data_IF_260242256172
#
_entry.id   IF_260242256172
#
_cell.length_a   1.000
_cell.length_b   1.000
_cell.length_c   1.000
_cell.angle_alpha   90.00
_cell.angle_beta   90.00
_cell.angle_gamma   90.00
#
_symmetry.space_group_name_H-M   'P 1'
#
loop_
_entity.id
_entity.type
_entity.pdbx_description
1 polymer ?
#
# COMPACT_ATOMS: atom_id res chain seq x y z
N UNK A 1 -32.76 4.87 9.58
CA UNK A 1 -34.00 4.38 8.54
C UNK A 1 -33.74 6.07 7.90
N UNK A 2 -32.58 6.99 7.02
CA UNK A 2 -33.45 7.99 6.31
C UNK A 2 -34.47 7.97 5.55
N UNK A 3 -35.33 8.70 5.90
CA UNK A 3 -37.02 9.10 5.27
C UNK A 3 -36.49 9.07 3.65
N UNK A 4 -36.91 8.26 2.98
CA UNK A 4 -36.95 8.27 1.73
C UNK A 4 -37.81 9.31 1.00
N UNK A 5 -36.87 10.58 0.47
CA UNK A 5 -37.78 11.55 0.10
C UNK A 5 -38.77 11.42 -1.00
N UNK A 6 -39.42 12.06 -0.57
CA UNK A 6 -40.86 11.48 -1.88
C UNK A 6 -40.46 11.93 -3.31
N UNK A 7 -39.85 11.70 -4.21
CA UNK A 7 -39.73 11.73 -5.32
C UNK A 7 -41.39 11.48 -6.10
N UNK A 8 -40.97 12.70 -6.82
CA UNK A 8 -42.44 13.41 -7.66
C UNK A 8 -41.92 14.18 -9.14
N UNK A 9 -42.73 14.13 -10.09
CA UNK A 9 -42.54 14.58 -11.26
C UNK A 9 -42.09 16.16 -11.12
N UNK A 10 -40.99 16.26 -12.10
CA UNK A 10 -39.96 17.32 -11.76
C UNK A 10 -39.09 17.27 -10.75
N UNK A 11 -39.16 16.06 -9.89
CA UNK A 11 -37.98 15.86 -9.25
C UNK A 11 -36.31 15.51 -10.00
N UNK A 12 -35.07 16.36 -9.27
CA UNK A 12 -33.90 15.94 -10.03
C UNK A 12 -33.65 14.49 -8.75
N UNK A 13 -33.41 13.79 -10.14
CA UNK A 13 -32.78 12.15 -9.74
C UNK A 13 -31.06 11.75 -9.80
N UNK A 14 -31.10 10.64 -9.63
CA UNK A 14 -29.81 10.09 -9.60
C UNK A 14 -30.53 8.50 -10.23
N UNK A 15 -30.14 7.60 -11.38
CA UNK A 15 -30.30 6.50 -11.86
C UNK A 15 -29.08 5.59 -12.51
N UNK A 16 -29.26 4.47 -11.92
CA UNK A 16 -27.84 3.84 -12.67
C UNK A 16 -27.56 3.79 -13.93
N UNK A 17 -26.42 3.93 -14.79
CA UNK A 17 -26.10 3.75 -16.29
C UNK A 17 -24.72 2.99 -16.09
N UNK A 18 -24.83 2.29 -17.35
CA UNK A 18 -23.61 1.05 -17.34
C UNK A 18 -22.69 1.43 -17.64
N UNK A 19 -22.36 2.95 -18.35
CA UNK A 19 -21.05 3.46 -18.62
C UNK A 19 -20.72 4.38 -17.53
N UNK A 20 -21.26 5.34 -17.05
CA UNK A 20 -20.89 6.60 -15.89
C UNK A 20 -21.56 5.45 -14.40
N UNK A 21 -21.48 4.64 -14.53
CA UNK A 21 -22.15 3.91 -12.61
C UNK A 21 -23.83 4.95 -12.69
N UNK A 22 -23.50 5.76 -12.36
CA UNK A 22 -24.61 6.67 -12.14
C UNK A 22 -25.20 8.33 -12.82
N UNK A 23 -26.17 8.40 -13.15
CA UNK A 23 -26.44 9.46 -14.39
C UNK A 23 -27.62 10.60 -13.39
N UNK A 24 -27.55 12.09 -13.63
CA UNK A 24 -28.44 12.16 -12.96
C UNK A 24 -29.45 12.94 -14.11
N UNK A 25 -30.84 13.25 -13.91
CA UNK A 25 -32.03 13.36 -14.43
C UNK A 25 -33.19 13.97 -14.26
N UNK A 26 -34.46 14.35 -14.53
CA UNK A 26 -35.75 15.31 -13.94
C UNK A 26 -36.64 14.26 -14.40
N UNK A 27 -37.40 13.87 -13.59
CA UNK A 27 -38.23 12.44 -13.40
C UNK A 27 -39.96 13.06 -14.08
N UNK A 28 -39.97 12.35 -15.16
CA UNK A 28 -40.89 12.80 -16.12
C UNK A 28 -42.31 11.77 -15.12
N UNK A 29 -42.16 10.60 -15.23
CA UNK A 29 -43.68 10.44 -14.32
C UNK A 29 -43.36 9.39 -13.67
N UNK A 30 -43.86 9.21 -12.71
CA UNK A 30 -44.36 8.43 -11.48
C UNK A 30 -45.55 7.37 -11.97
N UNK A 31 -45.74 5.88 -11.96
CA UNK A 31 -46.00 5.15 -12.17
C UNK A 31 -45.90 4.34 -11.42
N UNK A 32 -46.99 4.43 -10.28
CA UNK A 32 -46.65 3.14 -9.05
C UNK A 32 -45.22 3.02 -8.25
N UNK A 33 -44.68 1.43 -8.68
CA UNK A 33 -43.73 1.47 -8.56
C UNK A 33 -42.56 1.79 -9.56
N UNK A 34 -42.60 2.41 -10.99
CA UNK A 34 -41.50 2.78 -11.40
C UNK A 34 -41.98 4.22 -11.84
N UNK A 35 -40.34 4.89 -11.94
CA UNK A 35 -40.40 6.26 -12.77
C UNK A 35 -39.34 6.11 -13.83
N UNK A 36 -40.07 7.01 -14.87
CA UNK A 36 -39.26 7.68 -15.74
C UNK A 36 -38.92 8.96 -15.45
N UNK A 37 -37.29 8.56 -15.93
CA UNK A 37 -36.04 9.82 -15.73
C UNK A 37 -35.76 10.26 -17.10
N UNK A 38 -35.65 11.46 -17.78
CA UNK A 38 -34.82 12.02 -18.22
C UNK A 38 -33.81 12.68 -17.97
N UNK A 39 -32.90 11.94 -18.50
CA UNK A 39 -31.32 11.82 -18.08
C UNK A 39 -30.76 13.00 -18.50
N UNK A 40 -29.34 13.68 -18.03
CA UNK A 40 -28.89 14.68 -18.60
C UNK A 40 -28.37 14.57 -19.97
N UNK A 41 -27.94 13.35 -20.61
CA UNK A 41 -27.22 12.62 -21.38
C UNK A 41 -28.97 12.30 -22.82
N UNK A 42 -30.17 13.08 -22.33
CA UNK A 42 -30.80 13.10 -23.31
C UNK A 42 -31.57 11.57 -23.56
N UNK A 43 -31.42 11.00 -22.73
CA UNK A 43 -31.89 9.08 -22.56
C UNK A 43 -33.02 9.04 -21.77
N UNK A 44 -34.08 8.46 -22.12
CA UNK A 44 -35.09 8.30 -21.37
C UNK A 44 -35.06 6.65 -20.18
N UNK A 45 -34.64 6.74 -19.28
CA UNK A 45 -34.54 5.48 -18.67
C UNK A 45 -35.51 5.51 -17.68
N UNK A 46 -36.83 4.07 -17.39
CA UNK A 46 -37.29 3.67 -16.64
C UNK A 46 -37.03 2.93 -15.76
N UNK A 47 -36.45 3.07 -14.43
CA UNK A 47 -36.56 2.52 -13.44
C UNK A 47 -37.38 2.56 -12.02
N UNK A 48 -36.53 0.97 -11.44
CA UNK A 48 -38.02 0.92 -10.28
C UNK A 48 -37.55 2.28 -9.55
N UNK A 49 -38.53 2.38 -8.48
CA UNK A 49 -38.34 3.43 -7.44
C UNK A 49 -37.44 3.16 -6.50
N UNK A 50 -37.08 1.74 -5.92
CA UNK A 50 -35.97 1.57 -5.36
C UNK A 50 -34.85 1.71 -6.08
N UNK A 51 -34.37 1.89 -7.32
CA UNK A 51 -33.10 2.28 -7.80
C UNK A 51 -32.89 3.66 -8.54
N UNK A 52 -33.77 4.97 -7.80
CA UNK A 52 -33.87 6.21 -8.38
C UNK A 52 -33.47 6.61 -7.09
N UNK A 53 -32.44 7.62 -6.80
CA UNK A 53 -32.33 8.23 -5.61
C UNK A 53 -32.13 9.70 -5.58
N UNK A 54 -32.44 10.29 -4.75
CA UNK A 54 -32.78 12.03 -4.83
C UNK A 54 -31.71 12.54 -5.21
N UNK A 55 -31.84 13.65 -5.96
CA UNK A 55 -30.72 14.68 -6.17
C UNK A 55 -31.18 15.72 -5.58
N UNK A 56 -29.94 16.80 -4.80
CA UNK A 56 -29.98 18.00 -4.16
C UNK A 56 -29.81 18.72 -5.47
N UNK A 57 -30.46 19.61 -5.45
CA UNK A 57 -30.56 20.93 -6.76
C UNK A 57 -29.83 21.50 -6.33
N UNK A 58 -29.94 21.94 -4.62
CA UNK A 58 -28.61 23.09 -4.18
C UNK A 58 -27.75 22.73 -3.47
N UNK A 59 -27.24 21.50 -4.51
CA UNK A 59 -25.36 21.24 -3.96
C UNK A 59 -24.66 21.99 -4.48
N UNK A 60 -23.69 21.80 -3.28
CA UNK A 60 -22.18 22.69 -4.30
C UNK A 60 -21.67 21.99 -4.67
N UNK A 61 -21.48 22.85 -6.14
CA UNK A 61 -20.66 22.57 -7.41
C UNK A 61 -18.97 22.19 -6.75
N UNK A 62 -18.93 22.44 -6.11
CA UNK A 62 -17.16 22.40 -5.40
C UNK A 62 -17.10 21.22 -3.84
N UNK A 63 -18.37 20.25 -4.03
CA UNK A 63 -18.62 19.60 -2.87
C UNK A 63 -18.53 19.93 -1.53
N UNK A 64 -18.59 19.13 -0.78
CA UNK A 64 -18.20 19.50 0.63
C UNK A 64 -17.25 18.68 1.48
N UNK A 65 -16.26 19.03 2.15
CA UNK A 65 -15.69 18.80 3.14
C UNK A 65 -15.81 17.37 3.78
N UNK A 66 -17.20 17.52 4.56
CA UNK A 66 -17.22 16.38 4.91
C UNK A 66 -19.04 15.76 4.64
N UNK A 67 -18.88 14.96 4.06
CA UNK A 67 -19.94 14.44 3.63
C UNK A 67 -21.19 13.89 4.44
N UNK A 68 -20.66 14.26 5.59
CA UNK A 68 -21.97 13.77 6.88
C UNK A 68 -22.80 15.40 6.44
N UNK A 69 -22.38 16.05 6.01
CA UNK A 69 -23.57 18.29 5.79
C UNK A 69 -24.30 17.23 4.04
N UNK A 70 -23.98 16.30 3.73
CA UNK A 70 -24.78 15.81 2.14
C UNK A 70 -26.51 15.99 2.74
N UNK A 71 -27.30 16.26 1.98
CA UNK A 71 -28.67 16.23 2.19
C UNK A 71 -29.06 14.92 1.99
N UNK A 72 -28.33 13.96 1.11
CA UNK A 72 -28.62 12.41 0.86
C UNK A 72 -27.57 11.43 0.97
N UNK A 73 -27.13 10.86 2.08
CA UNK A 73 -26.22 9.96 2.25
C UNK A 73 -26.19 8.25 1.81
N UNK A 74 -26.20 8.69 0.56
CA UNK A 74 -26.43 7.55 -0.62
C UNK A 74 -24.89 7.19 -1.57
N UNK A 75 -25.35 6.23 -2.52
CA UNK A 75 -24.04 6.11 -3.23
C UNK A 75 -23.58 7.08 -4.24
N UNK A 76 -24.68 7.54 -4.83
CA UNK A 76 -24.40 8.54 -6.09
C UNK A 76 -23.70 10.12 -5.61
N UNK A 77 -24.53 10.31 -4.31
CA UNK A 77 -23.83 11.79 -3.62
C UNK A 77 -22.74 11.84 -2.80
N UNK A 78 -22.56 10.47 -2.88
CA UNK A 78 -21.04 10.42 -2.49
C UNK A 78 -20.17 10.27 -3.29
N UNK A 79 -20.30 9.40 -4.11
CA UNK A 79 -19.57 9.49 -5.54
C UNK A 79 -19.53 10.89 -6.10
N UNK A 80 -20.62 11.35 -6.50
CA UNK A 80 -20.69 13.44 -6.97
C UNK A 80 -19.62 13.95 -5.90
N UNK A 81 -19.94 13.83 -4.85
CA UNK A 81 -19.10 14.65 -3.95
C UNK A 81 -17.63 14.34 -4.29
N UNK A 82 -16.90 12.85 -4.17
CA UNK A 82 -15.96 12.60 -4.19
C UNK A 82 -15.01 13.03 -5.35
N UNK A 83 -15.95 13.00 -6.66
CA UNK A 83 -15.73 13.48 -8.22
C UNK A 83 -15.42 14.76 -8.17
N UNK A 84 -16.40 15.76 -7.58
CA UNK A 84 -16.24 16.90 -8.03
C UNK A 84 -14.85 17.60 -7.23
N UNK A 85 -14.55 16.90 -6.11
CA UNK A 85 -13.50 17.35 -5.05
C UNK A 85 -11.79 16.78 -5.82
N UNK A 86 -12.18 15.71 -6.23
CA UNK A 86 -10.84 15.06 -6.96
C UNK A 86 -10.39 16.08 -8.53
N UNK A 87 -11.98 16.17 -9.11
CA UNK A 87 -11.47 17.37 -10.59
C UNK A 87 -10.96 18.42 -10.15
N UNK A 88 -11.07 19.09 -8.83
CA UNK A 88 -10.13 20.29 -7.75
C UNK A 88 -9.05 19.96 -7.21
N UNK A 89 -8.60 18.85 -7.52
CA UNK A 89 -7.43 18.36 -6.97
C UNK A 89 -7.78 18.18 -5.45
N UNK A 90 -8.64 18.44 -4.78
CA UNK A 90 -9.19 18.40 -3.37
C UNK A 90 -9.47 16.51 -3.43
N UNK A 91 -8.27 15.99 -2.92
CA UNK A 91 -7.88 14.20 -2.88
C UNK A 91 -8.74 13.88 -1.88
N UNK A 92 -8.74 14.54 -0.61
CA UNK A 92 -8.58 14.35 1.10
C UNK A 92 -10.62 14.54 1.23
N UNK A 93 -11.41 14.03 1.48
CA UNK A 93 -12.70 14.48 2.34
C UNK A 93 -12.90 13.32 3.38
N UNK A 94 -13.80 14.17 4.40
CA UNK A 94 -14.25 13.26 5.59
C UNK A 94 -15.54 12.77 5.23
N UNK A 95 -15.87 11.85 5.89
CA UNK A 95 -17.40 10.83 6.19
C UNK A 95 -17.39 10.76 8.11
N UNK A 96 -17.62 11.61 8.83
CA UNK A 96 -17.60 12.08 9.70
C UNK A 96 -15.97 11.56 10.49
N UNK A 97 -15.38 10.73 11.29
CA UNK A 97 -14.54 10.52 11.49
C UNK A 97 -13.30 9.62 10.69
N UNK A 98 -13.96 9.52 9.62
CA UNK A 98 -13.30 8.54 8.67
C UNK A 98 -12.61 10.01 7.61
N UNK A 99 -11.10 9.68 7.47
CA UNK A 99 -10.66 10.16 6.51
C UNK A 99 -10.52 9.82 4.67
N UNK A 100 -11.46 9.32 3.80
CA UNK A 100 -11.52 9.16 2.93
C UNK A 100 -10.02 9.87 1.94
N UNK A 101 -9.37 8.92 1.03
CA UNK A 101 -8.19 9.66 0.11
C UNK A 101 -8.32 8.80 -0.89
N UNK A 102 -8.48 9.54 -1.99
CA UNK A 102 -8.84 9.31 -3.62
C UNK A 102 -7.08 9.49 -4.17
N UNK A 103 -6.68 8.49 -4.58
CA UNK A 103 -5.02 8.37 -5.46
C UNK A 103 -4.94 9.30 -6.18
N UNK A 104 -4.75 10.32 -6.53
CA UNK A 104 -4.43 11.60 -7.83
C UNK A 104 -3.57 10.81 -8.85
N UNK A 105 -2.42 10.03 -8.66
CA UNK A 105 -1.56 9.39 -9.63
C UNK A 105 -0.60 10.27 -10.05
N UNK A 106 -0.81 11.46 -9.56
CA UNK A 106 0.52 12.75 -9.52
C UNK A 106 0.98 13.29 -8.40
N UNK A 107 2.05 13.56 -8.62
CA UNK A 107 2.43 14.73 -7.11
C UNK A 107 1.89 15.82 -7.00
N UNK A 108 1.29 16.03 -5.32
CA UNK A 108 0.91 17.26 -5.25
C UNK A 108 1.64 18.17 -4.08
N UNK A 109 2.81 18.09 -4.32
CA UNK A 109 4.00 18.49 -3.11
C UNK A 109 3.13 19.90 -2.05
N UNK A 110 2.72 20.60 -2.46
CA UNK A 110 1.63 21.80 -1.96
C UNK A 110 1.20 21.47 -0.63
N UNK A 111 0.42 19.77 -0.53
CA UNK A 111 -0.35 19.42 0.54
C UNK A 111 0.42 19.30 1.36
N UNK A 112 1.61 19.10 1.50
CA UNK A 112 2.35 18.20 2.40
C UNK A 112 4.03 19.18 2.97
N UNK A 113 3.70 20.55 2.83
CA UNK A 113 4.99 21.25 3.21
C UNK A 113 5.35 21.44 4.83
N UNK A 114 6.13 21.91 5.05
CA UNK A 114 6.15 22.07 6.82
C UNK A 114 4.95 23.24 7.12
N UNK A 115 4.76 24.50 5.88
CA UNK A 115 3.59 25.64 6.51
C UNK A 115 2.53 24.54 6.60
N UNK A 116 1.81 23.86 5.60
CA UNK A 116 0.68 22.68 6.09
C UNK A 116 0.88 22.30 7.34
N UNK A 117 1.92 21.57 7.51
CA UNK A 117 2.09 20.36 9.33
C UNK A 117 1.91 21.67 9.86
N UNK A 118 2.57 23.36 9.86
CA UNK A 118 1.95 24.26 10.90
C UNK A 118 0.79 24.38 11.23
N UNK A 119 -0.31 24.47 10.23
CA UNK A 119 -1.33 25.04 10.04
C UNK A 119 -2.43 23.93 10.74
N UNK A 120 -2.26 22.94 10.68
CA UNK A 120 -2.80 21.69 11.34
C UNK A 120 -2.43 21.50 12.48
N UNK A 121 -1.28 22.15 13.75
CA UNK A 121 -1.04 22.13 14.47
C UNK A 121 -1.99 22.46 15.92
N UNK A 122 -2.37 21.86 16.51
CA UNK A 122 -3.28 21.82 17.32
C UNK A 122 -4.75 22.59 17.04
N UNK A 123 -5.08 22.33 15.97
CA UNK A 123 -6.24 22.78 15.15
C UNK A 123 -7.29 21.90 15.77
N UNK A 124 -8.55 21.84 15.65
CA UNK A 124 -9.66 21.26 15.90
C UNK A 124 -10.15 20.25 14.90
N UNK A 125 -10.66 18.84 14.95
CA UNK A 125 -11.20 18.38 13.83
C UNK A 125 -12.13 18.92 13.07
N UNK A 126 -11.98 19.26 12.04
CA UNK A 126 -13.14 19.53 10.96
C UNK A 126 -13.27 20.83 11.45
N UNK A 127 -12.28 21.70 11.64
CA UNK A 127 -11.73 23.46 11.30
C UNK A 127 -11.30 23.50 10.35
N UNK A 128 -10.03 22.37 9.50
CA UNK A 128 -9.77 23.15 8.15
C UNK A 128 -10.12 21.99 7.68
N UNK A 129 -9.56 22.06 6.29
CA UNK A 129 -9.69 20.99 5.14
C UNK A 129 -9.25 20.03 5.13
N UNK A 130 -10.20 18.53 4.58
CA UNK A 130 -9.56 17.35 4.78
C UNK A 130 -8.42 17.24 4.75
N UNK A 131 -7.30 16.62 6.01
CA UNK A 131 -6.16 15.91 5.48
C UNK A 131 -5.64 14.82 6.76
N UNK A 132 -4.61 14.04 6.45
CA UNK A 132 -3.86 13.07 7.12
C UNK A 132 -3.74 13.98 8.24
N UNK A 133 -3.10 14.94 8.10
CA UNK A 133 -2.12 16.01 9.10
C UNK A 133 -3.39 16.25 10.61
N UNK A 134 -4.83 16.42 10.00
CA UNK A 134 -5.98 16.68 11.27
C UNK A 134 -5.87 15.55 12.28
N UNK A 135 -5.93 14.24 11.09
CA UNK A 135 -6.19 12.77 12.03
C UNK A 135 -4.95 12.15 12.94
N UNK A 136 -3.91 12.86 12.31
CA UNK A 136 -2.31 12.52 13.54
C UNK A 136 -2.40 13.26 14.29
N UNK A 137 -2.88 14.91 14.19
CA UNK A 137 -3.20 15.71 14.93
C UNK A 137 -3.49 15.21 16.66
N UNK A 138 -5.09 14.91 16.27
CA UNK A 138 -6.11 14.60 16.88
C UNK A 138 -5.62 13.40 17.66
N UNK A 139 -4.99 12.28 16.96
CA UNK A 139 -4.57 11.31 18.07
C UNK A 139 -3.11 11.34 18.53
N UNK A 140 -1.83 12.57 18.07
CA UNK A 140 -1.07 12.68 18.85
C UNK A 140 -1.40 13.47 20.18
N UNK A 141 -2.72 14.50 20.06
CA UNK A 141 -3.04 15.61 21.22
C UNK A 141 -4.03 14.17 22.23
N UNK A 142 -4.72 13.39 21.72
CA UNK A 142 -5.12 12.53 22.65
C UNK A 142 -4.69 11.67 23.57
N UNK A 143 -3.39 10.72 22.81
CA UNK A 143 -2.24 10.10 23.26
C UNK A 143 -1.86 10.47 24.59
N UNK A 144 -1.11 12.60 24.50
CA UNK A 144 -0.79 12.61 25.83
C UNK A 144 -1.87 13.57 26.78
N UNK A 145 -3.02 14.09 26.21
CA UNK A 145 -4.09 14.40 27.11
C UNK A 145 -4.46 13.55 28.01
N UNK A 146 -4.75 11.92 27.13
CA UNK A 146 -5.62 10.71 27.80
C UNK A 146 -4.36 9.65 28.58
N UNK A 147 -2.98 9.91 28.04
CA UNK A 147 -2.33 9.49 28.89
C UNK A 147 -2.76 7.47 27.97
N UNK A 148 -3.20 7.59 26.86
CA UNK A 148 -3.40 6.10 26.19
C UNK A 148 -3.20 6.01 24.97
N UNK A 149 -2.76 4.83 24.89
CA UNK A 149 -1.93 4.85 23.06
C UNK A 149 -3.09 4.87 21.63
N UNK A 150 -2.38 5.33 20.80
CA UNK A 150 -3.80 5.64 19.80
C UNK A 150 -3.32 4.79 18.56
N UNK A 151 -4.46 4.69 17.65
CA UNK A 151 -4.00 3.81 16.55
C UNK A 151 -5.12 3.91 15.01
N UNK A 152 -4.14 4.54 14.09
CA UNK A 152 -4.38 4.66 12.90
C UNK A 152 -4.47 3.92 11.93
N UNK A 153 -6.16 3.41 11.64
CA UNK A 153 -6.55 2.46 10.59
C UNK A 153 -6.28 2.58 9.33
N UNK A 154 -4.93 2.41 7.91
CA UNK A 154 -5.12 2.69 6.71
C UNK A 154 -5.29 1.76 6.02
N UNK A 155 -6.51 2.10 5.32
CA UNK A 155 -7.05 0.60 4.66
C UNK A 155 -7.69 1.23 3.29
N UNK A 156 -7.51 0.18 2.34
CA UNK A 156 -8.23 0.18 0.74
C UNK A 156 -7.24 -0.66 -0.41
N UNK A 157 -7.86 -0.91 -1.27
CA UNK A 157 -7.32 -2.06 -2.58
C UNK A 157 -5.78 -1.37 -2.47
N UNK A 158 -5.38 -2.58 -3.38
CA UNK A 158 -3.65 -2.48 -3.66
C UNK A 158 -3.82 -1.17 -4.80
N UNK A 159 -2.78 -0.45 -4.59
CA UNK A 159 -2.31 0.86 -5.37
C UNK A 159 -3.51 2.13 -4.91
N UNK A 160 -4.30 1.76 -3.89
CA UNK A 160 -5.01 2.95 -3.57
C UNK A 160 -4.46 3.95 -2.97
N UNK A 161 -3.13 4.02 -2.35
CA UNK A 161 -2.38 4.86 -1.95
C UNK A 161 -2.35 4.56 -0.47
N UNK A 162 -2.47 3.68 0.00
CA UNK A 162 -2.22 3.76 1.52
C UNK A 162 -0.71 3.79 2.30
N UNK A 163 0.43 3.28 2.03
CA UNK A 163 1.93 3.31 2.07
C UNK A 163 1.95 4.80 1.91
N UNK A 164 2.00 6.03 0.95
CA UNK A 164 1.84 7.31 1.05
C UNK A 164 1.31 7.74 1.72
N UNK A 165 -0.26 7.72 2.25
CA UNK A 165 -1.06 8.24 3.32
C UNK A 165 -0.21 7.80 4.69
N UNK A 166 0.09 6.55 4.69
CA UNK A 166 1.18 6.67 6.23
C UNK A 166 2.56 6.93 6.11
N UNK A 167 2.91 7.55 5.15
CA UNK A 167 4.53 8.21 5.27
C UNK A 167 3.89 9.94 5.63
N UNK A 168 2.82 10.12 5.25
CA UNK A 168 2.41 11.74 5.67
C UNK A 168 2.03 11.81 7.16
N UNK A 169 1.48 10.61 7.53
CA UNK A 169 0.82 10.64 8.70
C UNK A 169 2.05 10.90 9.61
N UNK A 170 3.06 9.48 9.82
CA UNK A 170 4.29 9.48 10.48
C UNK A 170 5.47 11.03 9.95
N UNK A 171 4.90 11.45 8.97
CA UNK A 171 6.24 12.67 8.77
C UNK A 171 5.21 13.99 9.78
N UNK A 172 3.75 13.70 9.66
CA UNK A 172 3.65 14.54 10.89
C UNK A 172 3.85 14.32 12.36
N UNK A 173 3.88 13.17 12.50
CA UNK A 173 3.70 12.54 13.85
C UNK A 173 5.49 13.09 14.50
N UNK A 174 6.38 12.28 13.58
CA UNK A 174 7.74 13.22 13.82
C UNK A 174 8.11 14.53 13.72
N UNK A 175 6.99 15.60 13.06
CA UNK A 175 7.05 17.30 13.13
C UNK A 175 7.01 17.58 14.55
N UNK A 176 5.72 16.84 15.03
CA UNK A 176 5.12 17.23 15.84
C UNK A 176 5.50 16.50 17.51
N UNK A 177 6.79 15.60 17.51
CA UNK A 177 7.52 14.56 18.30
C UNK A 177 8.44 15.23 18.60
N UNK A 178 9.14 16.11 17.59
CA UNK A 178 10.28 16.98 17.63
C UNK A 178 11.30 16.11 17.30
N UNK A 179 12.89 16.73 16.85
CA UNK A 179 14.04 16.14 16.89
C UNK A 179 14.73 15.46 18.25
N UNK A 180 14.96 14.51 18.25
CA UNK A 180 16.32 14.12 19.16
C UNK A 180 17.53 14.86 18.24
N UNK A 181 18.07 15.95 18.50
CA UNK A 181 19.51 16.29 17.99
C UNK A 181 20.62 15.97 17.82
N UNK A 182 20.49 14.77 17.39
CA UNK A 182 21.52 13.91 16.99
C UNK A 182 21.64 13.60 15.83
N UNK A 183 22.67 14.02 14.85
CA UNK A 183 23.49 13.26 13.91
C UNK A 183 22.76 12.84 12.70
N UNK A 184 21.79 12.97 12.28
CA UNK A 184 21.61 12.91 10.98
C UNK A 184 20.29 11.31 10.73
N UNK A 185 20.23 11.02 12.09
CA UNK A 185 19.54 10.11 11.91
C UNK A 185 18.80 9.77 12.77
N UNK A 186 17.57 10.73 12.31
CA UNK A 186 15.70 10.31 13.17
C UNK A 186 15.04 9.48 13.46
N UNK A 187 14.79 9.17 13.67
CA UNK A 187 13.91 7.76 14.58
C UNK A 187 12.56 7.93 12.85
N UNK A 188 12.22 8.81 12.69
CA UNK A 188 11.68 9.24 11.51
C UNK A 188 12.34 8.42 10.69
N UNK A 189 13.26 8.96 9.85
CA UNK A 189 13.87 8.25 8.74
C UNK A 189 14.62 6.67 9.02
N UNK A 190 15.13 6.77 10.22
CA UNK A 190 14.88 5.13 10.20
C UNK A 190 13.97 4.48 10.04
N UNK A 191 12.13 4.50 10.38
CA UNK A 191 11.28 3.91 10.06
C UNK A 191 10.91 4.45 8.28
N UNK A 192 11.38 5.43 7.89
CA UNK A 192 10.95 5.50 6.65
C UNK A 192 11.97 4.51 6.00
N UNK A 193 13.27 4.92 6.20
CA UNK A 193 14.19 3.79 5.64
C UNK A 193 14.26 2.19 5.79
N UNK A 194 13.21 1.89 6.56
CA UNK A 194 12.74 0.32 6.71
C UNK A 194 11.47 0.17 5.64
N UNK A 195 11.37 1.07 4.87
CA UNK A 195 10.81 0.31 3.03
C UNK A 195 11.21 -0.28 2.64
N UNK A 196 12.09 0.61 2.37
CA UNK A 196 12.99 -0.09 0.74
C UNK A 196 13.13 -1.53 1.05
N UNK A 197 14.06 -1.93 2.78
CA UNK A 197 14.08 -3.07 2.74
C UNK A 197 12.77 -3.88 2.91
N UNK A 198 11.87 -3.59 3.43
CA UNK A 198 10.34 -4.39 3.39
C UNK A 198 9.92 -4.79 1.89
N UNK A 199 9.82 -3.81 1.44
CA UNK A 199 9.59 -3.50 0.05
C UNK A 199 10.31 -4.50 -1.03
N UNK A 200 11.78 -4.22 -1.05
CA UNK A 200 12.67 -5.60 -1.43
C UNK A 200 12.19 -6.91 -1.32
N UNK A 201 11.84 -6.82 0.03
CA UNK A 201 11.77 -8.61 0.68
C UNK A 201 10.32 -8.85 0.71
N UNK A 202 9.15 -7.82 0.78
CA UNK A 202 7.79 -8.45 1.04
C UNK A 202 6.88 -7.91 0.11
N UNK A 203 7.29 -7.13 -1.02
CA UNK A 203 6.42 -6.53 -2.34
C UNK A 203 7.26 -7.40 -3.63
N UNK A 204 6.03 -7.89 -4.15
CA UNK A 204 5.80 -8.35 -5.80
C UNK A 204 4.90 -7.54 -6.95
N UNK A 205 5.25 -7.71 -8.19
CA UNK A 205 4.59 -7.60 -9.21
C UNK A 205 3.48 -8.64 -9.00
N UNK A 206 1.88 -8.14 -8.82
CA UNK A 206 1.01 -8.91 -9.25
C UNK A 206 0.17 -8.32 -10.38
N UNK A 207 -0.85 -8.73 -11.22
CA UNK A 207 -1.57 -8.26 -12.04
C UNK A 207 -1.91 -7.05 -12.25
N UNK A 208 -2.64 -5.85 -10.82
CA UNK A 208 -3.19 -5.24 -10.29
C UNK A 208 -1.97 -3.80 -10.09
N UNK A 209 -0.75 -4.84 -9.40
CA UNK A 209 0.11 -3.57 -9.18
C UNK A 209 1.44 -4.34 -9.07
N UNK A 210 2.31 -2.93 -9.95
CA UNK A 210 3.60 -3.64 -9.64
C UNK A 210 4.46 -3.76 -8.87
N UNK A 211 4.34 -3.13 -7.36
CA UNK A 211 4.63 -3.29 -6.25
C UNK A 211 3.59 -3.40 -5.45
N UNK A 212 3.07 -4.66 -5.31
CA UNK A 212 2.25 -5.24 -4.41
C UNK A 212 2.78 -5.67 -3.13
N UNK A 213 2.36 -4.90 -2.04
CA UNK A 213 2.89 -5.65 -0.26
C UNK A 213 2.13 -6.66 -0.30
N UNK A 214 2.98 -8.36 0.18
CA UNK A 214 2.23 -9.28 0.26
C UNK A 214 2.28 -9.64 1.46
N UNK A 215 1.98 -8.71 2.76
CA UNK A 215 2.35 -8.42 3.97
C UNK A 215 1.51 -7.38 4.73
N UNK A 216 1.33 -7.27 5.72
CA UNK A 216 0.70 -6.43 6.74
C UNK A 216 1.45 -5.81 7.16
N UNK A 217 1.43 -4.20 7.87
CA UNK A 217 2.41 -3.72 8.41
C UNK A 217 1.84 -3.01 9.56
N UNK A 218 2.42 -3.35 10.91
CA UNK A 218 2.07 -2.34 12.36
C UNK A 218 3.30 -1.60 12.50
N UNK A 219 2.99 0.00 12.32
CA UNK A 219 4.02 0.62 12.71
C UNK A 219 3.98 1.51 13.76
N UNK A 220 4.06 1.31 14.66
CA UNK A 220 4.26 1.78 16.27
C UNK A 220 5.24 2.58 16.20
N UNK A 221 5.03 3.89 16.72
CA UNK A 221 5.39 5.27 17.29
C UNK A 221 5.34 5.49 18.48
N UNK A 222 6.45 5.55 19.11
CA UNK A 222 7.01 5.60 20.56
C UNK A 222 7.17 7.12 20.93
N UNK A 223 6.46 7.97 22.17
CA UNK A 223 6.31 8.82 22.14
C UNK A 223 7.11 9.10 23.63
N UNK A 224 7.92 9.76 24.84
CA UNK A 224 8.24 10.21 25.84
C UNK A 224 6.64 10.70 26.74
N UNK A 225 7.19 10.95 27.99
CA UNK A 225 6.08 11.92 28.57
C UNK A 225 6.26 13.17 28.08
N UNK A 226 6.73 13.95 27.57
CA UNK A 226 7.23 15.18 27.50
C UNK A 226 6.65 15.34 25.86
N UNK A 227 6.34 14.22 25.00
CA UNK A 227 5.51 14.17 23.69
C UNK A 227 6.36 13.81 22.67
N UNK A 228 7.92 13.75 23.21
CA UNK A 228 9.20 13.60 22.30
C UNK A 228 9.35 11.65 22.06
N UNK A 229 9.74 11.70 20.07
CA UNK A 229 9.80 10.59 20.05
C UNK A 229 10.88 10.10 20.67
N UNK A 230 10.13 8.70 21.33
CA UNK A 230 11.63 8.02 21.98
C UNK A 230 12.13 6.82 21.33
N UNK A 231 11.12 6.26 19.91
CA UNK A 231 11.46 5.06 19.40
C UNK A 231 10.43 4.54 18.60
N UNK A 232 10.72 3.71 17.99
CA UNK A 232 10.04 2.94 16.62
C UNK A 232 9.80 1.53 16.52
N UNK A 233 8.56 1.08 16.11
CA UNK A 233 8.77 -0.69 15.93
C UNK A 233 8.21 -0.87 14.74
N UNK A 234 8.68 -1.88 13.63
CA UNK A 234 7.37 -2.33 12.65
C UNK A 234 7.58 -3.96 13.15
N UNK A 235 6.16 -4.11 12.99
CA UNK A 235 5.71 -5.33 12.67
C UNK A 235 5.05 -5.79 12.02
N UNK A 236 5.73 -6.78 11.56
CA UNK A 236 4.96 -7.61 9.91
C UNK A 236 4.13 -8.59 10.36
N UNK A 237 2.92 -9.35 9.15
CA UNK A 237 2.24 -10.39 9.76
C UNK A 237 1.32 -10.90 8.15
N UNK A 238 0.94 -11.77 8.40
CA UNK A 238 0.66 -12.74 7.05
C UNK A 238 1.42 -12.51 5.65
N UNK A 239 2.75 -12.78 5.73
CA UNK A 239 3.80 -12.51 4.77
C UNK A 239 3.41 -13.56 3.71
N UNK A 240 2.87 -13.45 2.75
CA UNK A 240 2.57 -14.64 1.85
C UNK A 240 3.56 -15.48 1.09
N UNK A 241 4.25 -16.27 2.20
CA UNK A 241 5.55 -17.51 2.11
C UNK A 241 5.10 -18.51 1.04
N UNK A 242 4.03 -18.85 0.94
CA UNK A 242 3.81 -19.31 -0.78
C UNK A 242 3.83 -18.61 -1.93
N UNK A 243 4.03 -17.70 -2.00
CA UNK A 243 4.90 -16.92 -3.67
C UNK A 243 6.32 -17.51 -3.43
N UNK A 244 6.64 -17.56 -2.72
CA UNK A 244 8.28 -18.05 -2.63
C UNK A 244 8.57 -18.90 -3.69
N UNK A 245 7.43 -20.18 -3.38
CA UNK A 245 7.75 -21.56 -4.31
C UNK A 245 6.85 -21.60 -5.64
N UNK A 246 5.84 -20.61 -5.42
CA UNK A 246 4.77 -20.79 -6.08
C UNK A 246 4.49 -19.26 -6.98
N UNK A 247 4.21 -18.94 -8.56
CA UNK A 247 4.24 -17.53 -8.70
C UNK A 247 2.76 -18.08 -10.21
N UNK A 248 2.02 -16.84 -9.61
CA UNK A 248 0.40 -17.40 -10.57
C UNK A 248 1.14 -16.26 -11.96
N UNK A 249 0.84 -17.07 -13.15
CA UNK A 249 0.79 -16.34 -14.34
C UNK A 249 1.26 -14.98 -14.79
N UNK A 250 2.03 -14.28 -14.87
CA UNK A 250 1.96 -12.82 -15.25
C UNK A 250 2.17 -12.30 -14.40
N UNK A 251 3.04 -12.42 -12.95
CA UNK A 251 3.38 -12.17 -11.44
C UNK A 251 4.45 -12.33 -11.40
N UNK A 252 5.63 -11.77 -10.50
CA UNK A 252 6.59 -12.00 -9.86
C UNK A 252 6.90 -13.05 -8.59
N UNK A 253 7.93 -13.49 -8.17
CA UNK A 253 8.23 -13.58 -6.82
C UNK A 253 8.59 -11.90 -6.45
N UNK A 254 9.03 -12.37 -5.06
CA UNK A 254 9.80 -10.68 -4.35
C UNK A 254 11.00 -10.29 -4.59
N UNK A 255 10.64 -8.88 -5.26
CA UNK A 255 11.76 -8.45 -5.76
C UNK A 255 12.78 -8.35 -5.71
N UNK A 256 13.19 -8.96 -4.11
CA UNK A 256 15.05 -8.89 -4.01
C UNK A 256 15.61 -10.36 -4.34
N UNK A 257 14.98 -11.45 -5.12
CA UNK A 257 15.22 -13.02 -5.67
C UNK A 257 15.68 -11.80 -7.01
N UNK A 258 15.12 -10.86 -8.13
CA UNK A 258 15.45 -10.60 -8.64
C UNK A 258 16.73 -9.15 -8.97
N UNK A 259 16.44 -8.46 -7.91
CA UNK A 259 17.61 -7.46 -7.37
C UNK A 259 18.74 -8.67 -6.97
N UNK A 260 19.35 -9.71 -6.42
CA UNK A 260 20.10 -10.22 -6.45
C UNK A 260 21.03 -10.96 -7.87
N UNK A 261 20.01 -11.54 -8.75
CA UNK A 261 20.55 -11.71 -9.99
C UNK A 261 20.69 -10.53 -10.69
N UNK A 262 20.75 -9.42 -10.50
CA UNK A 262 21.21 -8.39 -11.00
C UNK A 262 22.36 -7.59 -10.22
N UNK A 263 22.65 -8.10 -8.97
CA UNK A 263 24.15 -7.31 -8.46
C UNK A 263 25.15 -7.80 -9.42
N UNK A 264 26.11 -6.81 -8.74
CA UNK A 264 27.89 -6.92 -9.50
C UNK A 264 28.11 -8.43 -9.94
N UNK A 265 28.63 -8.32 -10.84
CA UNK A 265 29.38 -9.60 -11.36
C UNK A 265 30.26 -10.37 -10.36
N UNK A 266 30.79 -9.98 -9.39
CA UNK A 266 31.10 -10.52 -8.75
C UNK A 266 30.49 -10.98 -7.53
N UNK A 267 29.23 -10.44 -7.10
CA UNK A 267 28.15 -11.24 -6.24
C UNK A 267 27.81 -12.09 -7.19
N UNK A 268 27.49 -12.36 -8.03
CA UNK A 268 26.91 -12.94 -8.50
C UNK A 268 27.65 -14.53 -9.28
N UNK A 269 29.29 -14.74 -9.28
CA UNK A 269 29.78 -15.30 -8.95
C UNK A 269 30.28 -16.19 -7.74
N UNK A 270 30.09 -15.31 -6.80
CA UNK A 270 30.09 -15.32 -5.56
C UNK A 270 28.90 -16.38 -4.74
N UNK A 271 27.70 -15.77 -5.61
CA UNK A 271 26.45 -17.26 -4.76
C UNK A 271 26.19 -17.77 -6.29
N UNK A 272 27.12 -18.18 -6.99
CA UNK A 272 26.67 -19.07 -8.26
C UNK A 272 25.34 -18.58 -8.88
N UNK A 273 24.94 -17.49 -9.00
CA UNK A 273 23.44 -16.90 -9.67
C UNK A 273 23.97 -16.59 -11.33
N UNK A 274 22.84 -17.01 -12.16
CA UNK A 274 22.40 -16.60 -13.69
C UNK A 274 21.41 -15.74 -13.59
N UNK A 275 21.26 -16.52 -14.90
CA UNK A 275 19.75 -15.14 -15.24
C UNK A 275 18.73 -15.97 -14.46
N UNK A 276 17.43 -14.83 -13.70
CA UNK A 276 16.09 -15.20 -13.97
C UNK A 276 15.66 -16.34 -13.62
N UNK A 277 15.77 -16.75 -15.40
CA UNK A 277 15.13 -17.46 -15.97
C UNK A 277 15.44 -18.95 -15.95
N UNK A 278 16.61 -18.87 -15.48
CA UNK A 278 17.23 -20.01 -15.27
C UNK A 278 17.08 -20.72 -13.80
N UNK A 279 16.26 -19.78 -12.54
CA UNK A 279 15.84 -20.39 -11.88
C UNK A 279 14.51 -20.66 -11.53
N UNK A 280 13.30 -21.63 -10.84
CA UNK A 280 12.77 -22.55 -11.28
C UNK A 280 11.81 -21.73 -9.78
N UNK A 281 11.85 -21.16 -9.34
CA UNK A 281 11.19 -20.16 -8.55
C UNK A 281 11.33 -18.42 -9.40
N UNK A 282 11.97 -18.63 -10.21
CA UNK A 282 11.50 -17.09 -10.87
C UNK A 282 11.22 -17.13 -12.20
N UNK A 283 10.92 -18.59 -12.44
CA UNK A 283 10.59 -18.99 -13.95
C UNK A 283 9.30 -19.74 -14.33
N UNK A 284 8.32 -19.70 -13.19
CA UNK A 284 6.92 -20.14 -13.62
C UNK A 284 5.90 -19.25 -13.84
N UNK A 285 6.44 -18.16 -14.17
CA UNK A 285 5.68 -16.71 -15.41
C UNK A 285 7.20 -16.31 -16.15
N UNK A 286 6.73 -16.10 -17.39
CA UNK A 286 7.36 -15.39 -18.26
C UNK A 286 7.83 -13.78 -17.92
N UNK A 287 7.57 -13.71 -16.58
CA UNK A 287 7.96 -12.27 -16.34
C UNK A 287 9.04 -11.67 -15.54
N UNK A 288 10.31 -11.37 -16.05
CA UNK A 288 11.39 -11.29 -15.30
C UNK A 288 11.55 -9.76 -15.40
N UNK A 289 11.13 -9.03 -16.09
CA UNK A 289 11.11 -7.48 -15.64
C UNK A 289 9.95 -6.42 -15.39
N UNK A 290 10.09 -5.73 -14.92
CA UNK A 290 9.11 -4.66 -14.88
C UNK A 290 9.75 -3.30 -15.28
N UNK A 291 8.65 -2.80 -16.39
CA UNK A 291 8.76 -1.69 -17.43
C UNK A 291 9.23 -0.42 -16.42
N UNK A 292 10.59 0.50 -16.61
CA UNK A 292 10.82 1.75 -16.25
C UNK A 292 11.77 1.12 -14.71
N UNK A 293 12.23 -0.34 -14.10
CA UNK A 293 12.62 -0.55 -13.56
C UNK A 293 14.17 -0.99 -13.55
N UNK A 294 15.02 -0.50 -12.70
CA UNK A 294 16.29 -1.14 -12.54
C UNK A 294 16.35 -2.29 -11.65
N UNK A 295 16.29 -3.03 -11.72
CA UNK A 295 17.17 -4.20 -10.71
C UNK A 295 17.85 -4.09 -10.14
N UNK A 296 19.13 -3.48 -10.74
CA UNK A 296 20.77 -3.60 -10.17
C UNK A 296 20.90 -1.68 -9.36
N UNK A 297 19.97 -1.07 -9.87
CA UNK A 297 20.05 0.10 -8.96
C UNK A 297 19.01 -0.07 -7.41
N UNK A 298 17.61 -0.68 -7.43
CA UNK A 298 17.04 -1.48 -6.21
C UNK A 298 17.93 -1.94 -5.32
N UNK A 299 18.88 -2.85 -5.34
CA UNK A 299 19.73 -3.75 -4.97
C UNK A 299 20.66 -3.02 -4.41
N UNK A 300 21.07 -1.88 -5.02
CA UNK A 300 22.28 -1.12 -4.08
C UNK A 300 21.18 0.34 -3.51
N UNK A 301 20.18 0.47 -3.81
CA UNK A 301 19.52 1.36 -3.19
C UNK A 301 18.89 0.86 -1.51
N UNK A 302 18.80 -0.92 -1.64
CA UNK A 302 18.15 -1.94 -0.53
C UNK A 302 19.59 -1.97 0.35
N UNK A 303 20.67 -2.23 -0.55
CA UNK A 303 22.16 -1.62 0.63
C UNK A 303 22.37 -0.79 1.41
N UNK A 304 21.93 -0.06 0.48
CA UNK A 304 22.70 1.46 1.13
C UNK A 304 20.95 2.08 2.36
N UNK A 305 19.76 1.47 2.51
CA UNK A 305 18.73 1.43 3.55
C UNK A 305 19.08 0.62 4.77
N UNK A 306 19.39 -0.85 4.34
CA UNK A 306 20.25 -1.48 4.98
C UNK A 306 21.21 -1.17 6.05
N UNK A 307 22.37 -0.12 5.43
CA UNK A 307 23.38 0.87 5.98
C UNK A 307 22.32 1.62 7.26
N UNK A 308 21.38 2.14 6.48
CA UNK A 308 21.01 3.69 7.68
C UNK A 308 20.44 3.38 8.62
N UNK A 309 19.92 1.54 8.13
CA UNK A 309 18.78 1.05 9.97
C UNK A 309 20.02 0.47 10.63
N UNK A 310 21.00 0.45 10.43
CA UNK A 310 22.04 -0.13 11.00
C UNK A 310 22.27 -1.70 10.64
N UNK A 311 21.96 -2.60 9.83
CA UNK A 311 22.25 -3.92 9.37
C UNK A 311 23.78 -3.96 8.86
N UNK A 312 24.58 -4.48 9.47
CA UNK A 312 25.93 -4.79 9.49
C UNK A 312 26.16 -5.06 7.94
N UNK A 313 27.65 -4.97 7.18
CA UNK A 313 27.81 -5.60 5.93
C UNK A 313 27.70 -6.79 6.19
N UNK A 314 27.79 -7.87 7.01
CA UNK A 314 28.20 -9.18 7.64
C UNK A 314 26.68 -9.62 7.59
N UNK A 315 25.71 -8.89 7.99
CA UNK A 315 24.40 -9.37 8.27
C UNK A 315 23.50 -9.39 6.97
N UNK A 316 23.95 -7.97 6.34
CA UNK A 316 23.57 -8.01 4.61
C UNK A 316 24.47 -8.99 3.63
N UNK A 317 25.35 -9.54 3.65
CA UNK A 317 25.95 -10.94 3.25
C UNK A 317 25.21 -12.37 3.51
N UNK A 318 24.77 -12.61 4.64
CA UNK A 318 24.05 -13.21 5.11
C UNK A 318 22.93 -12.79 4.91
N UNK A 319 21.88 -12.25 4.74
CA UNK A 319 20.46 -12.08 4.31
C UNK A 319 20.61 -12.75 2.97
N UNK A 320 21.90 -12.08 1.64
CA UNK A 320 21.86 -12.18 0.46
C UNK A 320 22.20 -13.77 0.50
N UNK A 321 23.01 -14.13 0.38
CA UNK A 321 23.02 -15.84 0.97
C UNK A 321 22.13 -16.43 1.47
N UNK A 322 20.87 -16.25 2.54
CA UNK A 322 19.89 -16.96 2.34
C UNK A 322 18.82 -16.71 1.09
N UNK A 323 18.75 -15.82 0.56
CA UNK A 323 18.16 -15.47 -0.81
C UNK A 323 18.22 -16.37 -1.78
N UNK A 324 19.80 -16.19 -2.37
CA UNK A 324 20.78 -17.05 -3.02
C UNK A 324 20.42 -18.47 -3.12
N UNK A 325 20.76 -19.00 -1.94
CA UNK A 325 20.23 -20.56 -1.25
C UNK A 325 18.91 -21.17 -1.41
N UNK A 326 17.86 -20.15 -1.62
CA UNK A 326 16.59 -20.56 -1.93
C UNK A 326 16.07 -20.60 -3.26
N UNK A 327 16.80 -20.15 -3.76
CA UNK A 327 17.11 -19.85 -5.61
C UNK A 327 17.60 -21.18 -5.55
N UNK A 328 18.42 -22.10 -5.17
CA UNK A 328 19.38 -23.00 -5.40
C UNK A 328 18.43 -24.03 -5.07
N UNK A 329 17.90 -23.78 -3.98
CA UNK A 329 16.79 -24.97 -3.42
C UNK A 329 15.44 -25.45 -4.27
N UNK A 330 15.23 -24.04 -5.23
CA UNK A 330 13.72 -24.13 -6.01
C UNK A 330 14.65 -25.10 -7.25
N UNK A 331 16.06 -25.27 -7.56
CA UNK A 331 15.83 -26.09 -8.83
C UNK A 331 16.44 -27.37 -8.45
N UNK A 332 16.50 -27.71 -7.42
CA UNK A 332 16.69 -29.40 -6.47
C UNK A 332 15.61 -30.20 -7.21
N UNK A 333 15.50 -31.21 -8.29
CA UNK A 333 14.92 -31.84 -8.68
C UNK A 333 14.97 -33.41 -8.04
N UNK A 334 13.99 -33.88 -7.34
CA UNK A 334 13.97 -35.34 -7.19
C UNK A 334 13.74 -36.53 -7.80
N UNK A 335 14.41 -37.54 -7.87
CA UNK A 335 13.86 -39.18 -8.41
C UNK A 335 13.86 -40.00 -7.45
N UNK A 336 13.42 -41.23 -8.34
CA UNK A 336 13.04 -42.72 -6.97
C UNK A 336 14.68 -42.78 -6.29
N UNK A 337 14.58 -43.48 -4.75
CA UNK A 337 15.55 -43.46 -4.70
C UNK A 337 16.10 -45.37 -4.61
N UNK A 338 17.40 -45.68 -4.41
CA UNK A 338 17.49 -46.88 -3.97
C UNK A 338 16.50 -47.98 -3.16
N UNK A 339 16.36 -47.22 -2.39
CA UNK A 339 15.50 -48.20 -1.42
C UNK A 339 13.61 -47.82 -1.62
N UNK A 340 12.92 -48.32 -1.10
CA UNK A 340 11.29 -48.06 -1.35
C UNK A 340 11.25 -46.87 0.09
N UNK A 341 10.27 -46.04 -0.78
CA UNK A 341 9.80 -44.77 -0.15
C UNK A 341 11.21 -43.55 0.28
N UNK A 342 12.37 -43.48 -0.62
CA UNK A 342 13.50 -43.04 -0.93
C UNK A 342 13.47 -42.10 -2.21
N UNK A 343 14.37 -41.00 -1.59
CA UNK A 343 14.39 -40.29 -2.89
C UNK A 343 15.92 -39.54 -3.09
N UNK A 344 16.35 -39.38 -4.27
CA UNK A 344 17.67 -39.08 -4.66
C UNK A 344 17.66 -37.52 -5.79
N UNK A 345 19.01 -36.57 -5.20
CA UNK A 345 18.30 -35.39 -6.32
C UNK A 345 18.80 -36.23 -7.78
N UNK A 346 17.68 -36.03 -9.19
CA UNK A 346 17.43 -36.36 -9.93
C UNK A 346 18.97 -36.71 -10.85
N UNK A 347 19.94 -35.49 -10.97
CA UNK A 347 20.76 -35.52 -11.82
C UNK A 347 22.14 -34.72 -11.47
N UNK A 348 23.28 -34.72 -11.58
CA UNK A 348 24.26 -33.75 -11.11
C UNK A 348 24.22 -32.12 -11.27
N UNK A 349 23.20 -31.85 -12.01
CA UNK A 349 22.40 -30.28 -11.72
C UNK A 349 21.74 -30.09 -10.62
N UNK A 350 20.86 -31.13 -10.51
CA UNK A 350 20.01 -31.17 -9.07
C UNK A 350 20.60 -31.15 -7.66
N UNK A 351 22.36 -32.03 -8.18
CA UNK A 351 23.31 -31.94 -7.08
C UNK A 351 24.51 -31.01 -6.51
N UNK A 352 24.45 -29.91 -7.79
CA UNK A 352 25.24 -28.61 -7.45
C UNK A 352 24.24 -27.81 -7.19
N UNK A 353 23.19 -28.09 -7.79
CA UNK A 353 22.08 -26.89 -6.69
C UNK A 353 22.58 -26.99 -5.16
N UNK A 354 21.67 -28.49 -4.27
CA UNK A 354 21.84 -29.15 -3.51
C UNK A 354 22.83 -28.26 -2.72
N UNK A 355 24.11 -28.56 -3.44
CA UNK A 355 25.74 -28.15 -2.99
C UNK A 355 25.75 -26.71 -2.31
N UNK A 356 25.31 -26.36 -3.64
CA UNK A 356 25.55 -24.64 -3.86
C UNK A 356 24.90 -24.24 -2.09
N UNK A 357 23.58 -24.98 -1.91
CA UNK A 357 22.50 -24.21 -1.03
C UNK A 357 23.16 -24.89 0.35
N UNK A 358 23.55 -25.85 0.22
CA UNK A 358 24.24 -26.20 1.78
C UNK A 358 25.04 -24.93 1.89
N UNK A 359 26.45 -24.76 0.81
CA UNK A 359 27.74 -23.93 1.05
C UNK A 359 27.32 -22.62 1.75
N UNK A 360 26.13 -21.78 1.17
CA UNK A 360 25.56 -21.00 0.98
C UNK A 360 24.67 -20.97 2.59
N UNK A 361 24.45 -21.98 3.20
CA UNK A 361 23.69 -21.97 4.84
C UNK A 361 24.78 -21.99 5.87
N UNK A 362 25.79 -22.68 4.73
CA UNK A 362 26.62 -23.17 6.44
C UNK A 362 27.65 -21.87 6.71
N UNK A 363 27.78 -20.83 6.40
CA UNK A 363 28.45 -19.80 6.15
C UNK A 363 27.42 -18.40 6.93
N UNK A 364 26.48 -19.10 7.41
CA UNK A 364 25.49 -18.14 7.70
C UNK A 364 25.34 -18.57 9.41
N UNK A 365 25.16 -19.87 9.63
CA UNK A 365 25.57 -20.34 10.96
C UNK A 365 26.66 -20.18 11.76
N UNK A 366 27.63 -20.01 10.85
CA UNK A 366 29.06 -19.61 11.74
C UNK A 366 29.08 -18.64 12.45
N UNK A 367 28.04 -17.31 11.80
CA UNK A 367 27.73 -16.11 12.11
C UNK A 367 27.09 -16.18 13.02
N UNK A 368 25.88 -16.47 13.31
CA UNK A 368 25.27 -16.49 14.34
C UNK A 368 25.90 -17.31 15.70
N UNK A 369 27.04 -17.94 15.88
CA UNK A 369 27.17 -18.48 16.99
C UNK A 369 28.23 -17.71 17.66
N UNK A 370 28.26 -16.85 18.17
CA UNK A 370 29.13 -15.97 18.90
C UNK A 370 28.00 -15.20 19.55
#
# INVERSE_FOLDING_TARGET
MAAQASIAVGSQVWVEDPDEAWIDGEVLKVNGDTITVKCSNEKTVTAKASHVHAKDPEESPCGVDDMTKLAYLHEPGVLQNLKSRYDMNEIYTYTGSILIAVNPFRRLPHLYDIQMMEQYKGADFGELSPHPFAVADVAYRLMLNEGISQSILVSGESGAGKTESTKMIMRYLAYMGGKAATEGRTVEKQVLQSNPVLEAFGNAKTVRNNNSSRFGKFVEIQFDQKGRISGAAVRTYLLERSRVCQISESERNYHCFYMICAGSPEEREKYKLGDPSTFHYLNQSNCYKIDGLDESKEYLETRKAMDIIGISSEEQEAIFRIVAAILHLGNVEFAEGDDVDSSKPKNEKSMFHLRTAAELFMYVLCIASF
#
